data_IF_425352814371
#
_entry.id   IF_425352814371
#
_cell.length_a   1.000
_cell.length_b   1.000
_cell.length_c   1.000
_cell.angle_alpha   90.00
_cell.angle_beta   90.00
_cell.angle_gamma   90.00
#
_symmetry.space_group_name_H-M   'P 1'
#
loop_
_entity.id
_entity.type
_entity.pdbx_description
1 polymer ?
#
# COMPACT_ATOMS: atom_id res chain seq x y z
N UNK A 1 -8.87 -3.05 10.17
CA UNK A 1 -9.65 -2.26 9.26
C UNK A 1 -10.56 -1.51 10.38
N UNK A 2 -11.03 -0.07 10.17
CA UNK A 2 -11.94 0.23 10.38
C UNK A 2 -13.22 0.48 9.09
N UNK A 3 -14.48 0.13 8.91
CA UNK A 3 -15.69 0.84 7.83
C UNK A 3 -16.80 1.24 8.45
N UNK A 4 -16.79 2.43 8.09
CA UNK A 4 -18.10 3.08 8.33
C UNK A 4 -19.02 3.49 6.61
N UNK A 5 -20.38 3.26 7.22
CA UNK A 5 -21.29 3.51 5.99
C UNK A 5 -22.47 4.37 6.40
N UNK A 6 -22.80 5.13 5.67
CA UNK A 6 -24.24 6.38 6.33
C UNK A 6 -25.35 5.38 5.41
N UNK A 7 -25.25 4.88 4.48
CA UNK A 7 -26.40 3.58 4.21
C UNK A 7 -26.09 2.60 4.83
N UNK A 8 -26.65 1.07 4.55
CA UNK A 8 -26.70 -0.27 5.02
C UNK A 8 -25.56 -0.34 3.60
N UNK A 9 -24.67 -1.27 3.77
CA UNK A 9 -23.18 -1.77 2.66
C UNK A 9 -23.13 -3.04 2.80
N UNK A 10 -23.53 -3.77 1.78
CA UNK A 10 -22.41 -5.10 1.99
C UNK A 10 -21.17 -4.72 1.14
N UNK A 11 -19.81 -5.20 2.00
CA UNK A 11 -18.40 -5.02 1.65
C UNK A 11 -18.09 -5.75 1.43
N UNK A 12 -16.96 -6.05 0.37
CA UNK A 12 -16.11 -7.40 0.41
C UNK A 12 -14.96 -6.91 0.29
N UNK A 13 -13.82 -7.81 1.06
CA UNK A 13 -12.85 -7.37 1.41
C UNK A 13 -11.76 -8.43 0.55
N UNK A 14 -10.79 -8.43 -0.26
CA UNK A 14 -10.11 -9.44 -0.96
C UNK A 14 -8.13 -9.28 -0.65
N UNK A 15 -7.79 -10.37 -0.84
CA UNK A 15 -5.89 -9.60 -1.24
C UNK A 15 -5.71 -10.65 -2.22
N UNK A 16 -5.33 -9.61 -3.35
CA UNK A 16 -5.16 -10.16 -5.09
C UNK A 16 -4.34 -11.23 -4.40
N UNK A 17 -4.16 -12.09 -5.56
CA UNK A 17 -3.15 -13.29 -5.94
C UNK A 17 -3.35 -14.67 -3.90
N UNK A 18 -4.12 -13.81 -3.35
CA UNK A 18 -4.01 -15.01 -2.65
C UNK A 18 -5.98 -15.35 -2.52
N UNK A 19 -6.08 -16.64 -1.68
CA UNK A 19 -7.13 -17.03 -0.88
C UNK A 19 -7.99 -16.40 0.38
N UNK A 20 -7.56 -14.97 0.35
CA UNK A 20 -8.35 -14.47 1.46
C UNK A 20 -9.48 -13.92 0.55
N UNK A 21 -10.55 -13.96 1.23
CA UNK A 21 -12.04 -12.86 1.07
C UNK A 21 -12.98 -12.90 2.42
N UNK A 22 -13.37 -12.20 2.66
CA UNK A 22 -14.14 -11.23 3.89
C UNK A 22 -15.17 -10.49 3.30
N UNK A 23 -16.44 -10.32 3.21
CA UNK A 23 -17.56 -10.04 3.18
C UNK A 23 -18.32 -9.45 4.41
N UNK A 24 -18.99 -8.34 4.54
CA UNK A 24 -19.59 -7.55 5.99
C UNK A 24 -20.45 -7.14 5.29
N UNK A 25 -21.56 -7.29 6.62
CA UNK A 25 -22.78 -5.97 6.04
C UNK A 25 -22.76 -5.02 7.14
N UNK A 26 -22.69 -3.80 6.76
CA UNK A 26 -22.65 -3.03 7.36
C UNK A 26 -23.99 -1.93 7.63
N UNK A 27 -24.34 -2.07 8.89
CA UNK A 27 -25.88 -1.57 8.94
C UNK A 27 -25.53 0.62 8.82
N UNK A 28 -27.00 0.72 8.41
CA UNK A 28 -26.62 2.25 8.13
C UNK A 28 -25.83 2.95 9.53
N UNK A 29 -25.40 4.35 9.63
CA UNK A 29 -24.54 4.95 10.17
C UNK A 29 -24.11 4.46 11.57
N UNK A 30 -23.11 3.30 11.16
CA UNK A 30 -22.79 2.26 11.88
C UNK A 30 -20.68 1.81 10.95
N UNK A 31 -20.30 1.24 12.53
CA UNK A 31 -18.68 1.19 12.03
C UNK A 31 -18.60 -1.02 12.55
N UNK A 32 -17.83 -1.10 11.27
CA UNK A 32 -17.21 -2.32 11.23
C UNK A 32 -15.63 -2.37 11.61
N UNK A 33 -15.58 -3.25 12.52
CA UNK A 33 -13.88 -3.32 12.72
C UNK A 33 -13.62 -5.05 12.56
N UNK A 34 -14.47 -6.12 12.36
CA UNK A 34 -14.28 -7.14 12.38
C UNK A 34 -13.23 -7.48 11.32
N UNK A 35 -12.93 -6.54 10.31
CA UNK A 35 -11.91 -7.47 9.34
C UNK A 35 -9.87 -7.19 9.58
N UNK A 36 -10.04 -8.11 10.06
CA UNK A 36 -8.14 -8.42 9.85
C UNK A 36 -7.50 -8.89 8.70
N UNK A 37 -6.90 -7.90 8.36
CA UNK A 37 -5.84 -8.36 7.11
C UNK A 37 -4.79 -9.11 7.36
N UNK A 38 -4.30 -10.40 6.93
CA UNK A 38 -3.42 -11.40 7.13
C UNK A 38 -2.01 -11.19 7.19
N UNK A 39 -1.33 -11.04 8.00
CA UNK A 39 -0.02 -10.85 7.90
C UNK A 39 1.07 -12.02 7.96
N UNK A 40 0.89 -13.16 7.56
CA UNK A 40 1.53 -14.56 7.83
C UNK A 40 0.72 -15.64 6.89
N UNK A 41 1.10 -16.43 6.35
CA UNK A 41 0.83 -17.85 5.69
C UNK A 41 0.39 -17.42 4.09
N UNK A 42 -0.75 -18.63 3.67
CA UNK A 42 -0.28 -18.31 2.21
C UNK A 42 -1.56 -16.97 1.84
N UNK A 43 -2.19 -16.49 2.82
CA UNK A 43 -2.60 -15.03 2.88
C UNK A 43 -2.25 -13.88 3.34
N UNK A 44 -1.05 -13.86 3.55
CA UNK A 44 -0.22 -12.35 3.52
C UNK A 44 -0.61 -11.61 2.76
N UNK A 45 -0.49 -10.62 3.38
CA UNK A 45 -0.86 -9.22 2.31
C UNK A 45 0.28 -8.13 2.66
N UNK A 46 1.33 -9.04 3.11
CA UNK A 46 2.57 -7.75 3.26
C UNK A 46 3.56 -7.76 2.15
N UNK A 47 3.72 -6.55 1.45
CA UNK A 47 5.02 -6.66 0.36
C UNK A 47 6.18 -6.44 1.01
N UNK A 48 7.44 -7.59 0.79
CA UNK A 48 8.39 -7.36 1.60
C UNK A 48 9.46 -7.04 0.69
N UNK A 49 9.33 -6.80 -0.31
CA UNK A 49 10.22 -6.71 -1.82
C UNK A 49 10.17 -5.82 -2.25
N UNK A 50 10.95 -4.75 -3.17
CA UNK A 50 11.25 -3.69 -4.02
C UNK A 50 10.35 -4.87 -5.56
N UNK A 51 10.22 -4.00 -6.32
CA UNK A 51 9.85 -4.18 -7.77
C UNK A 51 8.14 -5.04 -7.71
N UNK A 52 7.40 -5.35 -8.94
CA UNK A 52 6.12 -5.55 -9.09
C UNK A 52 5.55 -6.86 -8.10
N UNK A 53 3.83 -6.16 -7.70
CA UNK A 53 3.57 -7.46 -6.69
C UNK A 53 2.26 -7.57 -7.32
N UNK A 54 1.87 -8.62 -7.07
CA UNK A 54 0.39 -8.66 -7.63
C UNK A 54 -0.84 -9.07 -6.22
N UNK A 55 0.26 -8.65 -5.58
CA UNK A 55 -0.88 -8.74 -3.79
C UNK A 55 -1.14 -7.03 -3.73
N UNK A 56 -2.49 -7.41 -3.52
CA UNK A 56 -2.90 -5.55 -3.13
C UNK A 56 -4.34 -6.45 -1.85
N UNK A 57 -4.55 -5.41 -1.31
CA UNK A 57 -6.09 -5.43 -0.95
C UNK A 57 -6.97 -4.82 -1.47
N UNK A 58 -8.28 -5.19 -1.54
CA UNK A 58 -8.95 -5.05 -2.84
C UNK A 58 -10.08 -4.76 -2.05
N UNK A 59 -10.78 -3.77 -2.38
CA UNK A 59 -11.89 -3.29 -1.49
C UNK A 59 -13.40 -2.74 -2.19
N UNK A 60 -14.25 -3.61 -2.44
CA UNK A 60 -15.57 -3.45 -3.31
C UNK A 60 -16.53 -3.07 -1.81
N UNK A 61 -17.82 -1.90 -2.57
CA UNK A 61 -18.87 -2.19 -1.92
C UNK A 61 -20.05 -1.48 -2.83
N UNK A 62 -21.38 -1.77 -2.41
CA UNK A 62 -22.31 -1.53 -3.12
C UNK A 62 -22.99 0.04 -3.03
N UNK A 63 -22.41 0.19 -1.78
CA UNK A 63 -22.79 2.11 -2.10
C UNK A 63 -21.32 2.77 -1.06
N UNK A 64 -21.09 3.45 -1.47
CA UNK A 64 -20.24 4.91 -0.93
C UNK A 64 -19.83 4.41 0.35
N UNK A 65 -18.52 4.50 1.18
CA UNK A 65 -18.30 4.15 2.76
C UNK A 65 -16.91 4.92 2.52
N UNK A 66 -16.59 5.12 4.33
CA UNK A 66 -15.29 5.56 4.35
C UNK A 66 -14.26 4.41 5.28
N UNK A 67 -13.23 3.91 4.70
CA UNK A 67 -12.17 3.47 5.24
C UNK A 67 -11.20 3.76 5.41
N UNK A 68 -10.66 3.33 6.71
CA UNK A 68 -9.42 3.16 7.45
C UNK A 68 -8.54 2.31 7.93
N UNK A 69 -7.11 2.26 7.05
CA UNK A 69 -6.75 1.20 7.29
C UNK A 69 -5.41 1.71 9.03
N UNK A 70 -5.66 0.71 9.76
CA UNK A 70 -5.15 1.04 11.03
C UNK A 70 -3.87 -0.49 11.26
N UNK A 71 -2.80 0.26 11.31
CA UNK A 71 -1.72 -0.65 11.67
C UNK A 71 -1.41 -0.62 13.10
N UNK A 72 -0.80 -1.79 13.78
CA UNK A 72 -0.84 -1.45 15.00
C UNK A 72 0.52 -2.93 15.30
N UNK A 73 1.38 -2.29 15.78
CA UNK A 73 2.25 -3.24 16.40
C UNK A 73 2.81 -3.25 18.10
N UNK A 74 3.96 -3.92 18.48
CA UNK A 74 3.51 -3.99 19.94
C UNK A 74 4.00 -2.46 20.88
N UNK A 75 5.15 -2.09 19.73
CA UNK A 75 5.17 -0.42 20.67
C UNK A 75 4.27 0.55 19.88
N UNK A 76 4.23 0.52 18.95
CA UNK A 76 3.47 1.19 17.74
C UNK A 76 1.95 1.24 17.17
N UNK A 77 1.74 2.63 16.96
CA UNK A 77 0.04 1.83 15.85
C UNK A 77 0.10 3.39 14.66
N UNK A 78 -0.54 3.13 13.55
CA UNK A 78 -0.43 4.31 12.66
C UNK A 78 -1.95 4.39 12.25
N UNK A 79 -2.58 5.02 11.98
CA UNK A 79 -4.24 4.74 10.65
C UNK A 79 -3.80 5.61 10.18
N UNK A 80 -4.51 5.09 8.25
CA UNK A 80 -4.99 6.69 7.50
C UNK A 80 -6.16 6.03 7.05
N UNK A 81 -6.94 7.08 6.46
CA UNK A 81 -7.89 7.37 5.58
C UNK A 81 -7.58 6.57 4.14
N UNK A 82 -8.46 5.73 3.70
CA UNK A 82 -8.22 5.33 2.48
C UNK A 82 -9.14 5.96 1.16
N UNK A 83 -8.67 6.55 0.64
CA UNK A 83 -9.61 7.41 -0.54
C UNK A 83 -9.67 6.19 -1.45
N UNK A 84 -11.06 6.74 -2.38
CA UNK A 84 -11.46 5.65 -3.28
C UNK A 84 -10.87 6.32 -4.87
N UNK A 85 -10.84 4.98 -5.48
CA UNK A 85 -9.87 5.13 -6.56
C UNK A 85 -10.62 6.88 -7.73
N UNK A 86 -11.38 7.41 -6.92
CA UNK A 86 -12.03 8.23 -7.96
C UNK A 86 -11.34 9.59 -7.75
N UNK A 87 -10.73 9.22 -6.59
CA UNK A 87 -9.72 10.60 -5.93
C UNK A 87 -8.33 10.74 -6.80
N UNK A 88 -8.26 9.45 -7.36
CA UNK A 88 -6.42 9.19 -7.99
C UNK A 88 -6.28 10.40 -8.99
N UNK A 89 -5.01 11.24 -8.74
CA UNK A 89 -4.38 12.26 -9.53
C UNK A 89 -3.46 11.80 -10.80
N UNK A 90 -2.72 12.40 -11.85
CA UNK A 90 -1.85 12.31 -12.03
C UNK A 90 -0.29 12.07 -12.01
N UNK A 91 -0.46 13.10 -10.82
CA UNK A 91 0.85 13.63 -10.18
C UNK A 91 1.01 13.05 -8.54
N UNK A 92 2.10 12.39 -8.40
CA UNK A 92 2.50 12.46 -7.08
C UNK A 92 3.96 12.16 -6.48
N UNK A 93 4.08 12.94 -5.48
CA UNK A 93 4.93 13.24 -5.25
C UNK A 93 5.54 12.54 -3.92
N UNK A 94 6.26 11.42 -2.99
CA UNK A 94 6.34 10.69 -1.98
C UNK A 94 7.48 11.09 -1.00
N UNK A 95 6.64 12.10 0.32
CA UNK A 95 7.67 12.41 0.94
C UNK A 95 8.21 11.18 2.22
N UNK A 96 9.22 11.05 2.47
CA UNK A 96 10.03 10.33 3.07
C UNK A 96 10.93 10.84 3.77
N UNK A 97 11.61 10.04 5.36
CA UNK A 97 12.51 10.19 5.92
C UNK A 97 13.47 9.38 5.35
N UNK A 98 15.12 9.73 6.29
CA UNK A 98 16.10 8.68 6.45
C UNK A 98 16.19 7.74 7.51
N UNK A 99 15.71 6.47 7.15
CA UNK A 99 14.89 5.50 7.99
C UNK A 99 15.90 4.86 8.79
N UNK A 100 15.92 5.19 9.63
CA UNK A 100 17.25 4.77 10.97
C UNK A 100 15.98 4.06 11.88
N UNK A 101 16.45 2.81 12.42
CA UNK A 101 15.49 1.65 12.60
C UNK A 101 16.67 0.90 14.32
N UNK A 102 15.51 0.26 14.61
CA UNK A 102 16.59 -0.87 15.90
C UNK A 102 16.42 -1.85 15.36
N UNK A 103 15.55 -2.17 14.10
CA UNK A 103 15.46 -3.52 13.83
C UNK A 103 16.04 -3.33 12.20
N UNK A 104 16.89 -5.18 11.85
CA UNK A 104 17.35 -4.80 10.47
C UNK A 104 16.16 -4.82 9.29
N UNK A 105 16.88 -4.24 7.97
CA UNK A 105 16.07 -4.39 6.76
C UNK A 105 14.91 -3.31 6.85
N UNK A 106 14.93 -2.18 7.40
CA UNK A 106 14.37 -1.20 7.50
C UNK A 106 14.63 -0.31 6.38
N UNK A 107 13.90 0.19 5.48
CA UNK A 107 13.62 0.49 4.23
C UNK A 107 12.97 2.05 4.06
N UNK A 108 13.17 3.06 3.36
CA UNK A 108 12.45 4.07 3.46
C UNK A 108 12.16 3.74 2.25
N UNK A 109 10.45 3.55 2.17
CA UNK A 109 9.95 3.19 0.81
C UNK A 109 8.85 3.61 0.22
N UNK A 110 8.51 3.85 -1.00
CA UNK A 110 6.54 4.47 -1.61
C UNK A 110 6.49 3.19 -2.20
N UNK A 111 5.47 2.93 -2.62
CA UNK A 111 4.29 2.18 -3.82
C UNK A 111 3.44 3.20 -4.32
N UNK A 112 3.27 2.56 -5.97
CA UNK A 112 1.97 2.78 -6.32
C UNK A 112 1.34 1.95 -7.03
N UNK A 113 -0.11 1.91 -6.46
CA UNK A 113 -1.29 0.84 -6.98
C UNK A 113 -1.64 1.42 -8.35
N UNK A 114 -2.01 0.61 -9.40
CA UNK A 114 -2.82 0.84 -10.37
C UNK A 114 -4.23 1.03 -10.36
N UNK A 115 -5.30 1.34 -10.79
CA UNK A 115 -6.72 1.58 -10.77
C UNK A 115 -6.92 0.96 -12.35
N UNK A 116 -6.20 1.05 -13.20
CA UNK A 116 -6.38 0.57 -14.63
C UNK A 116 -5.62 -0.29 -15.16
N UNK A 117 -6.05 -1.61 -16.05
CA UNK A 117 -5.36 -1.95 -16.45
C UNK A 117 -4.18 -1.14 -18.03
N UNK A 118 -2.86 -1.31 -18.43
CA UNK A 118 -1.90 -0.84 -18.78
C UNK A 118 -1.59 0.69 -17.99
N UNK A 119 -1.46 1.08 -17.05
CA UNK A 119 -1.26 2.19 -16.31
C UNK A 119 0.39 2.36 -16.32
N UNK A 120 0.25 2.75 -17.42
CA UNK A 120 2.06 3.52 -17.47
C UNK A 120 2.97 4.55 -16.32
N UNK A 121 3.51 4.48 -15.44
CA UNK A 121 4.62 5.01 -14.24
C UNK A 121 5.86 5.94 -15.36
N UNK A 122 5.65 7.03 -15.04
CA UNK A 122 7.48 7.23 -14.78
C UNK A 122 8.20 7.29 -13.09
N UNK A 123 9.01 6.84 -12.87
CA UNK A 123 9.52 6.86 -11.49
C UNK A 123 10.66 7.74 -11.57
N UNK A 124 10.98 8.77 -10.87
CA UNK A 124 11.96 9.10 -10.46
C UNK A 124 12.74 9.28 -9.32
N UNK A 125 13.64 8.31 -9.00
CA UNK A 125 14.01 8.41 -7.64
C UNK A 125 14.80 9.06 -6.94
N UNK A 126 15.05 10.11 -5.85
CA UNK A 126 15.81 10.75 -5.14
C UNK A 126 17.31 10.39 -4.93
N UNK A 127 17.31 9.12 -4.80
CA UNK A 127 18.38 8.07 -4.39
C UNK A 127 18.31 7.01 -4.45
N UNK A 128 19.77 6.49 -4.67
CA UNK A 128 19.65 4.85 -5.11
C UNK A 128 18.39 3.33 -4.42
N UNK A 129 18.02 2.80 -5.02
CA UNK A 129 17.55 2.10 -4.70
C UNK A 129 17.86 0.78 -4.05
N UNK A 130 16.97 -0.15 -3.38
CA UNK A 130 17.30 -1.57 -3.75
C UNK A 130 17.81 -2.32 -4.94
N UNK A 131 16.33 -1.98 -5.31
CA UNK A 131 16.76 -3.09 -6.52
C UNK A 131 17.53 -2.30 -7.68
N UNK A 132 18.69 -1.18 -7.34
CA UNK A 132 19.99 -1.47 -8.45
C UNK A 132 19.37 -0.08 -9.14
N UNK A 133 18.75 1.10 -9.28
CA UNK A 133 17.89 1.95 -9.84
C UNK A 133 18.80 3.29 -9.69
N UNK A 134 19.61 4.21 -9.81
CA UNK A 134 20.13 5.59 -9.77
C UNK A 134 19.39 6.39 -9.43
N UNK A 135 20.28 7.69 -8.75
CA UNK A 135 18.96 8.40 -8.54
C UNK A 135 18.90 9.58 -9.92
N UNK A 136 17.95 10.04 -10.14
CA UNK A 136 17.71 11.33 -10.62
C UNK A 136 17.61 10.81 -12.37
N UNK A 137 17.61 9.32 -12.60
CA UNK A 137 17.32 8.84 -13.42
C UNK A 137 15.50 8.13 -13.46
N UNK A 138 14.92 8.80 -14.30
CA UNK A 138 13.22 8.34 -15.20
C UNK A 138 13.36 6.50 -15.47
N UNK A 139 12.72 6.09 -14.34
CA UNK A 139 12.57 4.19 -14.91
C UNK A 139 10.71 4.62 -15.27
N UNK A 140 10.50 3.38 -16.17
CA UNK A 140 9.50 3.72 -16.84
C UNK A 140 9.02 1.74 -16.13
N UNK A 141 7.94 2.09 -15.91
CA UNK A 141 7.02 0.85 -15.07
C UNK A 141 5.40 0.66 -16.06
N UNK A 142 4.92 -0.59 -16.19
CA UNK A 142 3.87 -0.78 -16.73
C UNK A 142 3.16 -2.01 -15.79
N UNK A 143 2.11 -1.33 -15.57
CA UNK A 143 1.48 -2.10 -14.72
C UNK A 143 -0.07 -2.38 -14.77
N UNK A 144 -0.70 -3.39 -14.57
CA UNK A 144 -2.47 -4.05 -14.82
C UNK A 144 -3.43 -3.94 -13.40
N UNK A 145 -4.45 -3.27 -13.80
CA UNK A 145 -5.50 -2.78 -12.45
C UNK A 145 -5.14 -4.14 -11.11
N UNK A 146 -4.72 -3.41 -9.84
CA UNK A 146 -4.59 -4.16 -8.66
C UNK A 146 -3.41 -4.26 -8.65
N UNK A 147 -2.25 -4.81 -9.51
CA UNK A 147 -0.76 -4.84 -9.65
C UNK A 147 -0.31 -3.21 -8.58
N UNK A 148 0.91 -3.87 -7.90
CA UNK A 148 1.44 -2.53 -7.06
C UNK A 148 2.92 -2.56 -7.76
N UNK A 149 3.56 -1.95 -7.85
CA UNK A 149 5.43 -1.40 -7.84
C UNK A 149 5.36 -1.06 -6.78
N UNK A 150 6.59 -1.36 -5.66
CA UNK A 150 7.34 -1.34 -4.24
C UNK A 150 8.09 -0.74 -4.83
N UNK A 151 9.07 0.14 -4.04
CA UNK A 151 10.56 0.49 -4.18
C UNK A 151 11.07 1.16 -2.49
N UNK A 152 11.92 0.42 -2.62
CA UNK A 152 12.69 0.36 -1.55
C UNK A 152 13.92 1.58 -1.90
N UNK A 153 14.29 2.43 -1.05
CA UNK A 153 15.62 3.16 -1.18
C UNK A 153 16.48 2.47 -0.22
N UNK A 154 17.98 2.54 -0.97
CA UNK A 154 19.32 1.47 -0.94
C UNK A 154 19.29 1.75 0.43
N UNK A 155 19.91 0.21 1.36
CA UNK A 155 19.99 0.49 2.83
C UNK A 155 21.65 0.88 2.36
N UNK A 156 22.10 1.59 3.64
CA UNK A 156 23.34 2.30 4.06
C UNK A 156 24.07 1.65 4.99
N UNK A 157 22.93 0.71 5.95
CA UNK A 157 23.82 -0.15 7.06
C UNK A 157 23.18 -1.08 7.36
N UNK A 158 23.11 -1.77 8.59
CA UNK A 158 22.00 -3.01 8.93
C UNK A 158 20.89 -2.61 9.34
N UNK A 159 20.95 -1.00 9.88
CA UNK A 159 19.66 -1.03 10.19
C UNK A 159 19.60 0.66 9.77
N UNK A 160 20.05 0.96 8.69
CA UNK A 160 19.89 2.54 7.94
C UNK A 160 19.64 2.24 6.44
N UNK A 161 19.11 3.03 6.30
CA UNK A 161 18.58 3.37 4.79
C UNK A 161 18.43 5.02 4.34
N UNK A 162 18.80 5.43 3.14
CA UNK A 162 18.63 6.30 2.72
C UNK A 162 17.31 7.19 2.73
N UNK A 163 16.97 8.30 3.25
CA UNK A 163 16.25 8.85 2.68
C UNK A 163 15.28 8.69 1.26
N UNK A 164 14.26 8.45 0.80
CA UNK A 164 14.43 8.28 -0.75
C UNK A 164 12.98 8.81 -1.31
N UNK A 165 12.87 9.91 -1.96
CA UNK A 165 11.87 10.53 -2.17
C UNK A 165 11.21 9.92 -4.04
N UNK A 166 10.00 9.75 -4.03
CA UNK A 166 9.37 9.53 -5.70
C UNK A 166 8.70 10.83 -6.10
N UNK A 167 8.95 10.90 -7.26
CA UNK A 167 7.91 11.62 -8.35
C UNK A 167 7.61 11.23 -9.65
#
# INVERSE_FOLDING_TARGET
MYISADQAAVVTVTVNSTGFSQTVNIPANTVNFSIIIPKSGVNDARIMSEGLSTKGIHIVSDVPIVVYAHQYGLFSSGATMLMPMETYGYRYYSINYTQISNYPDSYSWFYVVAAEDNTRLLITPSDSTEGGWEPSLTYTVNLNKGEIYNVFGKKTGTFTSKRFDGQ
#
